data_IF_119270650685
#
_entry.id   IF_119270650685
#
_cell.length_a   1.000
_cell.length_b   1.000
_cell.length_c   1.000
_cell.angle_alpha   90.00
_cell.angle_beta   90.00
_cell.angle_gamma   90.00
#
_symmetry.space_group_name_H-M   'P 1'
#
loop_
_entity.id
_entity.type
_entity.pdbx_description
1 polymer ?
#
# COMPACT_ATOMS: atom_id res chain seq x y z
N UNK A 1 0.82 8.43 12.17
CA UNK A 1 1.73 7.52 12.56
C UNK A 1 2.39 8.55 13.75
N UNK A 2 2.29 8.27 15.42
CA UNK A 2 2.41 9.27 16.25
C UNK A 2 3.85 8.59 16.94
N UNK A 3 4.75 9.04 16.90
CA UNK A 3 6.03 8.53 17.65
C UNK A 3 6.02 9.30 18.88
N UNK A 4 6.68 9.05 19.56
CA UNK A 4 7.02 8.86 21.34
C UNK A 4 6.90 10.46 21.67
N UNK A 5 7.56 11.29 21.32
CA UNK A 5 7.81 12.38 21.58
C UNK A 5 6.67 12.81 21.00
N UNK A 6 5.68 12.80 19.99
CA UNK A 6 4.88 13.72 19.41
C UNK A 6 2.94 13.17 20.66
N UNK A 7 3.44 11.91 20.99
CA UNK A 7 2.63 11.04 21.93
C UNK A 7 2.38 11.75 23.48
N UNK A 8 4.21 11.87 23.68
CA UNK A 8 4.16 12.55 25.05
C UNK A 8 3.74 14.30 25.08
N UNK A 9 3.93 15.08 23.91
CA UNK A 9 3.35 16.28 23.62
C UNK A 9 2.40 16.46 23.86
N UNK A 10 1.58 15.21 22.95
CA UNK A 10 0.09 15.23 23.12
C UNK A 10 -0.28 15.01 24.35
N UNK A 11 0.18 13.91 25.09
CA UNK A 11 -0.55 13.67 26.78
C UNK A 11 -0.48 14.64 27.81
N UNK A 12 0.67 15.57 27.54
CA UNK A 12 0.90 16.41 28.73
C UNK A 12 0.24 17.75 28.12
N UNK A 13 -0.10 18.48 26.65
CA UNK A 13 -1.34 19.08 26.04
C UNK A 13 -2.96 19.01 26.57
N UNK A 14 -3.27 17.65 27.35
CA UNK A 14 -4.72 17.47 27.64
C UNK A 14 -4.73 17.95 29.34
N UNK A 15 -6.19 18.33 29.25
CA UNK A 15 -6.63 18.17 30.83
C UNK A 15 -7.57 17.01 31.29
N UNK A 16 -6.44 16.30 32.25
CA UNK A 16 -7.15 15.56 32.21
C UNK A 16 -8.21 15.25 32.97
N UNK A 17 -8.12 16.49 34.00
CA UNK A 17 -9.66 16.60 34.65
C UNK A 17 -10.74 17.03 34.00
N UNK A 18 -11.02 16.88 32.77
CA UNK A 18 -12.11 17.54 31.50
C UNK A 18 -12.56 16.33 30.88
N UNK A 19 -11.97 14.99 30.98
CA UNK A 19 -11.15 13.92 30.14
C UNK A 19 -11.99 13.01 30.72
N UNK A 20 -12.89 12.48 29.97
CA UNK A 20 -13.33 11.04 30.65
C UNK A 20 -12.93 9.83 29.99
N UNK A 21 -12.42 9.93 28.40
CA UNK A 21 -11.45 8.35 27.69
C UNK A 21 -10.76 9.12 26.98
N UNK A 22 -10.22 8.62 26.83
CA UNK A 22 -9.58 8.46 25.29
C UNK A 22 -9.27 7.49 24.92
N UNK A 23 -9.37 7.48 23.80
CA UNK A 23 -9.57 6.22 22.21
C UNK A 23 -8.53 6.12 21.52
N UNK A 24 -7.80 5.85 21.48
CA UNK A 24 -6.43 4.94 20.07
C UNK A 24 -7.73 4.48 19.40
N UNK A 25 -6.82 4.59 18.31
CA UNK A 25 -7.22 3.65 16.53
C UNK A 25 -6.71 3.72 15.56
N UNK A 26 -5.93 2.28 15.52
CA UNK A 26 -5.16 2.29 14.55
C UNK A 26 -4.68 1.37 13.88
N UNK A 27 -3.66 0.64 13.55
CA UNK A 27 -3.50 -1.12 13.29
C UNK A 27 -1.72 -1.06 13.74
N UNK A 28 -1.72 -1.91 14.84
CA UNK A 28 -0.03 -2.37 15.17
C UNK A 28 0.66 -2.84 14.02
N UNK A 29 0.24 -3.66 12.75
CA UNK A 29 0.73 -4.54 11.66
C UNK A 29 1.00 -3.26 10.73
N UNK A 30 0.60 -1.64 10.38
CA UNK A 30 1.30 -0.74 9.51
C UNK A 30 2.45 -0.25 10.24
N UNK A 31 3.30 0.36 8.94
CA UNK A 31 4.41 0.56 9.26
C UNK A 31 4.69 1.52 10.74
N UNK A 32 5.60 1.58 11.29
CA UNK A 32 5.99 2.15 12.50
C UNK A 32 6.08 3.66 12.11
N UNK A 33 5.96 4.50 13.31
CA UNK A 33 6.47 5.98 13.39
C UNK A 33 8.02 6.14 12.67
N UNK A 34 8.31 7.15 11.64
CA UNK A 34 9.77 7.41 11.68
C UNK A 34 10.17 7.72 12.47
N UNK A 35 9.40 8.12 13.64
CA UNK A 35 10.63 8.88 14.95
C UNK A 35 10.64 7.54 16.26
N UNK A 36 10.96 8.00 17.49
CA UNK A 36 11.50 6.68 18.33
C UNK A 36 10.15 6.33 18.82
N UNK A 37 10.25 5.12 18.92
CA UNK A 37 9.19 4.34 20.21
C UNK A 37 7.88 3.95 18.67
N UNK A 38 7.07 2.56 19.33
CA UNK A 38 5.79 1.98 18.89
C UNK A 38 5.29 2.15 19.68
N UNK A 39 4.87 3.73 20.20
CA UNK A 39 3.83 3.85 21.00
C UNK A 39 2.56 2.65 21.09
N UNK A 40 1.89 2.91 19.63
CA UNK A 40 0.50 2.40 19.32
C UNK A 40 0.51 0.76 19.77
N UNK A 41 1.33 -0.08 19.63
CA UNK A 41 1.80 -1.16 19.52
C UNK A 41 1.68 -2.01 21.26
N UNK A 42 2.79 -1.09 21.59
CA UNK A 42 3.36 -0.93 22.59
C UNK A 42 2.15 -0.75 23.93
N UNK A 43 1.07 0.21 23.85
CA UNK A 43 0.26 0.86 24.36
C UNK A 43 -1.31 -0.74 24.59
N UNK A 44 -1.21 -0.80 23.26
CA UNK A 44 -1.66 -2.36 22.89
C UNK A 44 -1.42 -3.50 23.82
N UNK A 45 -0.22 -3.96 24.04
CA UNK A 45 0.61 -4.94 24.30
C UNK A 45 0.28 -5.01 25.85
N UNK A 46 0.62 -3.53 26.70
CA UNK A 46 0.51 -3.26 28.01
C UNK A 46 -0.87 -3.51 28.63
N UNK A 47 -1.83 -3.23 27.65
CA UNK A 47 -3.03 -3.03 28.05
C UNK A 47 -3.87 -4.19 27.83
N UNK A 48 -3.57 -5.27 27.19
CA UNK A 48 -4.09 -6.60 26.77
C UNK A 48 -3.29 -7.23 27.96
N UNK A 49 -2.04 -7.19 28.77
CA UNK A 49 -1.80 -7.36 30.20
C UNK A 49 -2.69 -7.38 30.76
N UNK A 50 -2.71 -5.91 31.30
CA UNK A 50 -2.98 -5.28 32.33
C UNK A 50 -4.81 -5.04 32.50
N UNK A 51 -5.13 -4.80 31.35
CA UNK A 51 -6.43 -4.27 31.33
C UNK A 51 -7.25 -4.86 30.11
N UNK A 52 -7.22 -6.13 29.64
CA UNK A 52 -7.55 -6.27 28.26
C UNK A 52 -8.88 -6.18 27.96
N UNK A 53 -10.21 -5.99 28.76
CA UNK A 53 -11.53 -5.54 28.48
C UNK A 53 -11.43 -3.83 28.01
N UNK A 54 -10.00 -3.50 27.98
CA UNK A 54 -10.36 -2.13 27.46
C UNK A 54 -9.35 -1.80 25.45
N UNK A 55 -9.19 -3.00 25.25
CA UNK A 55 -8.71 -3.48 23.78
C UNK A 55 -9.64 -4.07 23.37
N UNK A 56 -10.22 -3.28 21.87
CA UNK A 56 -11.31 -3.82 20.96
C UNK A 56 -10.49 -4.07 20.07
N UNK A 57 -10.48 -5.48 19.48
CA UNK A 57 -9.81 -5.77 18.01
C UNK A 57 -11.11 -6.24 16.87
N UNK A 58 -10.94 -5.04 15.80
CA UNK A 58 -11.32 -5.61 14.85
C UNK A 58 -10.94 -6.89 13.76
N UNK A 59 -11.79 -7.96 14.07
CA UNK A 59 -11.55 -9.05 13.14
C UNK A 59 -11.96 -9.34 12.28
N UNK A 60 -12.97 -8.65 11.67
CA UNK A 60 -13.77 -8.70 10.15
C UNK A 60 -12.75 -8.24 9.59
N UNK A 61 -12.87 -8.50 8.16
CA UNK A 61 -12.00 -7.98 6.80
C UNK A 61 -13.10 -8.22 6.21
N UNK A 62 -13.59 -6.43 6.08
CA UNK A 62 -15.04 -6.56 5.28
C UNK A 62 -14.63 -6.77 3.80
N UNK A 63 -12.99 -5.87 3.79
CA UNK A 63 -12.26 -6.45 1.77
C UNK A 63 -12.27 -7.36 1.28
N UNK A 64 -11.93 -8.38 2.31
CA UNK A 64 -11.69 -9.62 1.78
C UNK A 64 -13.15 -10.28 1.68
N UNK A 65 -14.25 -10.35 2.53
CA UNK A 65 -15.22 -10.93 2.20
C UNK A 65 -16.25 -10.40 1.04
N UNK A 66 -16.13 -8.72 0.93
CA UNK A 66 -16.67 -8.84 -0.57
C UNK A 66 -15.98 -9.26 -1.82
N UNK A 67 -14.43 -9.21 -1.14
CA UNK A 67 -13.33 -9.74 -2.60
C UNK A 67 -13.94 -11.52 -2.76
N UNK A 68 -14.39 -12.09 -1.34
CA UNK A 68 -14.41 -13.95 -1.73
C UNK A 68 -16.02 -14.15 -2.13
N UNK A 69 -16.49 -13.04 -1.60
CA UNK A 69 -18.28 -13.44 -2.08
C UNK A 69 -18.25 -12.70 -4.03
N UNK A 70 -17.51 -12.02 -4.26
CA UNK A 70 -17.18 -11.68 -5.79
C UNK A 70 -16.21 -12.52 -6.92
N UNK A 71 -15.51 -13.31 -5.94
CA UNK A 71 -14.85 -14.31 -6.53
C UNK A 71 -13.38 -13.69 -7.34
N UNK A 72 -13.10 -12.16 -6.79
CA UNK A 72 -11.96 -11.18 -7.62
C UNK A 72 -10.71 -11.99 -6.68
N UNK A 73 -10.43 -13.29 -5.57
CA UNK A 73 -9.32 -13.60 -5.27
C UNK A 73 -8.86 -13.23 -4.13
N UNK A 74 -8.25 -13.54 -3.16
CA UNK A 74 -7.46 -13.32 -2.03
C UNK A 74 -6.25 -13.23 -1.67
N UNK A 75 -5.09 -13.47 -2.53
CA UNK A 75 -3.67 -13.73 -2.64
C UNK A 75 -2.84 -12.57 -2.21
N UNK A 76 -3.27 -11.40 -2.54
CA UNK A 76 -2.14 -10.25 -1.55
C UNK A 76 -2.96 -10.09 -0.20
N UNK A 77 -3.87 -10.51 0.43
CA UNK A 77 -4.57 -10.83 1.89
C UNK A 77 -3.80 -11.89 2.01
N UNK A 78 -3.92 -12.95 1.56
CA UNK A 78 -2.75 -14.25 2.01
C UNK A 78 -1.45 -14.06 1.95
N UNK A 79 -0.92 -13.21 1.18
CA UNK A 79 0.30 -12.80 1.07
C UNK A 79 0.77 -12.25 2.46
N UNK A 80 -0.05 -11.05 2.66
CA UNK A 80 0.06 -10.04 3.64
C UNK A 80 -0.16 -10.57 5.03
N UNK A 81 -0.56 -11.68 5.05
CA UNK A 81 -0.71 -12.32 6.26
C UNK A 81 0.51 -13.25 6.86
N UNK A 82 0.89 -13.28 6.23
CA UNK A 82 2.70 -14.48 5.99
C UNK A 82 3.53 -13.66 6.77
N UNK A 83 3.25 -12.19 6.60
CA UNK A 83 4.31 -11.28 7.30
C UNK A 83 4.08 -10.43 8.49
N UNK A 84 2.59 -11.20 8.91
CA UNK A 84 1.82 -10.29 10.70
C UNK A 84 3.01 -11.51 10.93
N UNK A 85 3.58 -11.13 12.46
CA UNK A 85 4.59 -11.28 13.31
C UNK A 85 2.79 -11.64 14.12
N UNK A 86 3.14 -13.55 14.31
CA UNK A 86 2.49 -14.09 15.93
C UNK A 86 3.13 -13.87 16.68
N UNK A 87 2.10 -13.08 17.48
CA UNK A 87 2.67 -12.92 19.15
C UNK A 87 2.41 -13.80 19.33
N UNK A 88 3.79 -14.46 19.80
CA UNK A 88 3.42 -15.61 21.31
C UNK A 88 2.77 -15.06 22.37
N UNK A 89 0.93 -15.82 21.94
CA UNK A 89 0.30 -15.62 22.39
C UNK A 89 0.44 -17.44 23.59
N UNK A 90 0.97 -17.16 24.54
CA UNK A 90 1.05 -18.22 25.46
C UNK A 90 -0.17 -19.17 25.92
N UNK A 91 -0.09 -20.47 25.46
CA UNK A 91 -0.37 -21.31 25.72
C UNK A 91 -2.47 -21.42 25.89
N UNK A 92 -2.21 -21.87 24.27
CA UNK A 92 -3.62 -22.55 23.71
C UNK A 92 -3.39 -22.33 22.44
N UNK A 93 -3.39 -23.65 21.43
CA UNK A 93 -4.09 -24.11 20.42
C UNK A 93 -2.87 -24.40 19.22
N UNK A 94 -2.23 -25.51 19.58
CA UNK A 94 -1.03 -26.24 18.57
C UNK A 94 -2.17 -26.19 17.23
N UNK A 95 -3.10 -26.38 17.03
CA UNK A 95 -3.95 -26.16 15.72
C UNK A 95 -4.08 -25.06 14.72
N UNK A 96 -4.37 -23.78 15.37
CA UNK A 96 -3.88 -22.83 14.24
C UNK A 96 -2.94 -22.69 13.80
N UNK A 97 -1.28 -22.72 14.45
CA UNK A 97 -0.43 -22.37 13.87
C UNK A 97 0.30 -23.43 13.22
N UNK A 98 -0.15 -24.58 13.08
CA UNK A 98 -0.21 -25.55 11.95
C UNK A 98 -0.93 -25.23 10.68
N UNK A 99 -2.18 -25.08 10.85
CA UNK A 99 -2.49 -24.57 9.30
C UNK A 99 -2.06 -23.27 8.87
N UNK A 100 -1.76 -22.04 9.51
CA UNK A 100 -1.55 -20.90 9.10
C UNK A 100 0.43 -21.29 8.90
N UNK A 101 1.31 -22.22 9.35
CA UNK A 101 2.16 -22.66 8.51
C UNK A 101 2.03 -23.65 7.27
N UNK A 102 0.80 -24.64 7.28
CA UNK A 102 0.35 -25.49 5.84
C UNK A 102 0.40 -24.48 4.91
N UNK A 103 -0.40 -23.12 5.68
CA UNK A 103 -0.64 -22.08 3.98
C UNK A 103 0.45 -21.55 3.71
N UNK A 104 1.30 -20.97 4.58
CA UNK A 104 2.28 -20.29 4.04
C UNK A 104 3.48 -21.66 3.24
N UNK A 105 3.26 -23.00 3.45
CA UNK A 105 4.21 -23.51 2.87
C UNK A 105 3.70 -23.44 1.50
N UNK A 106 2.06 -24.04 1.20
CA UNK A 106 1.59 -23.88 0.08
C UNK A 106 1.80 -22.58 -1.27
N UNK A 107 1.09 -21.28 -0.18
CA UNK A 107 1.60 -20.06 -1.23
C UNK A 107 2.71 -20.13 -1.54
N UNK A 108 3.83 -20.51 -0.80
CA UNK A 108 5.60 -20.06 -1.29
C UNK A 108 5.84 -21.17 -2.54
N UNK A 109 5.71 -22.58 -2.00
CA UNK A 109 5.61 -23.07 -3.22
C UNK A 109 5.13 -23.20 -4.64
N UNK A 110 3.50 -22.31 -4.04
CA UNK A 110 2.90 -21.87 -5.68
C UNK A 110 3.82 -20.91 -6.05
N UNK A 111 4.60 -19.77 -5.50
CA UNK A 111 5.15 -18.83 -6.07
C UNK A 111 6.58 -19.14 -6.24
N UNK A 112 7.27 -20.12 -5.96
CA UNK A 112 8.47 -20.58 -6.86
C UNK A 112 8.45 -21.61 -7.56
N UNK A 113 6.73 -22.45 -7.80
CA UNK A 113 6.73 -23.02 -9.03
C UNK A 113 6.39 -22.35 -9.89
N UNK A 114 5.04 -21.50 -9.88
CA UNK A 114 4.76 -20.76 -10.89
C UNK A 114 6.05 -19.35 -11.27
N UNK A 115 7.13 -19.53 -10.83
CA UNK A 115 7.89 -18.27 -11.49
C UNK A 115 7.25 -17.00 -11.51
N UNK A 116 7.58 -16.32 -12.27
CA UNK A 116 7.07 -15.24 -12.72
C UNK A 116 5.40 -14.67 -13.26
N UNK A 117 4.35 -14.42 -13.01
CA UNK A 117 3.11 -14.73 -12.89
C UNK A 117 1.96 -14.69 -12.00
N UNK A 118 0.83 -14.59 -12.63
CA UNK A 118 -0.02 -15.17 -11.65
C UNK A 118 -0.36 -16.02 -10.71
N UNK A 119 -0.27 -15.50 -9.50
CA UNK A 119 -0.42 -16.72 -8.52
C UNK A 119 -1.66 -16.95 -8.28
N UNK A 120 -2.50 -15.33 -7.85
CA UNK A 120 -4.16 -15.73 -7.38
C UNK A 120 -5.08 -14.71 -8.68
N UNK A 121 -5.94 -14.84 -8.52
CA UNK A 121 -6.34 -13.81 -9.57
C UNK A 121 -6.65 -12.21 -9.08
N UNK A 122 -5.88 -11.42 -7.96
CA UNK A 122 -6.08 -10.45 -7.21
C UNK A 122 -4.15 -10.31 -7.01
N UNK A 123 -3.17 -11.36 -7.55
CA UNK A 123 -1.76 -11.65 -6.85
C UNK A 123 -1.04 -12.23 -7.88
N UNK A 124 0.07 -11.39 -8.55
CA UNK A 124 0.88 -11.71 -9.64
C UNK A 124 2.43 -11.65 -8.97
N UNK A 125 3.07 -12.27 -8.89
CA UNK A 125 4.42 -11.87 -8.39
C UNK A 125 5.75 -12.01 -9.74
N UNK A 126 6.34 -11.06 -9.42
CA UNK A 126 7.46 -11.39 -10.72
C UNK A 126 8.63 -11.07 -9.80
N UNK A 127 9.60 -11.80 -10.31
CA UNK A 127 11.45 -11.78 -9.81
C UNK A 127 12.23 -11.05 -10.81
N UNK A 128 12.75 -9.87 -10.15
CA UNK A 128 14.34 -9.39 -11.25
C UNK A 128 15.59 -9.46 -10.63
N UNK A 129 16.43 -9.54 -11.20
CA UNK A 129 17.38 -9.55 -10.76
C UNK A 129 18.59 -8.12 -10.92
N UNK A 130 18.43 -7.56 -12.03
CA UNK A 130 18.93 -6.35 -12.81
C UNK A 130 18.23 -5.52 -13.30
N UNK A 131 18.78 -4.48 -13.62
CA UNK A 131 17.72 -3.43 -13.53
C UNK A 131 16.84 -3.04 -14.82
N UNK A 132 17.05 -3.99 -15.74
CA UNK A 132 16.62 -4.49 -17.18
C UNK A 132 15.56 -5.02 -16.81
N UNK A 133 15.67 -6.11 -15.99
CA UNK A 133 14.58 -7.30 -15.84
C UNK A 133 13.44 -6.12 -15.17
N UNK A 134 13.51 -5.62 -13.94
CA UNK A 134 12.79 -4.60 -13.36
C UNK A 134 12.05 -3.90 -14.18
N UNK A 135 12.89 -2.97 -15.05
CA UNK A 135 12.22 -2.07 -16.26
C UNK A 135 11.28 -2.59 -17.55
N UNK A 136 11.57 -3.79 -17.69
CA UNK A 136 10.93 -4.55 -19.01
C UNK A 136 9.86 -5.33 -18.07
N UNK A 137 9.78 -5.88 -16.84
CA UNK A 137 8.79 -6.54 -15.69
C UNK A 137 7.61 -5.54 -15.92
N UNK A 138 8.14 -4.45 -15.36
CA UNK A 138 7.30 -3.53 -14.99
C UNK A 138 6.61 -2.51 -15.63
N UNK A 139 6.94 -2.38 -17.16
CA UNK A 139 6.52 -1.72 -18.40
C UNK A 139 5.50 -2.85 -18.54
N UNK A 140 5.78 -4.11 -18.92
CA UNK A 140 4.74 -5.14 -19.30
C UNK A 140 3.60 -5.09 -18.45
N UNK A 141 3.56 -5.60 -17.01
CA UNK A 141 2.34 -5.16 -16.03
C UNK A 141 1.98 -4.22 -16.12
N UNK A 142 2.24 -2.43 -16.17
CA UNK A 142 1.64 -1.82 -16.09
C UNK A 142 0.70 -1.56 -17.14
N UNK A 143 1.53 -2.06 -18.97
CA UNK A 143 0.53 -2.16 -20.02
C UNK A 143 -0.69 -3.19 -19.94
N UNK A 144 -0.47 -4.77 -19.42
CA UNK A 144 -1.34 -5.51 -18.98
C UNK A 144 -2.89 -4.76 -17.79
N UNK A 145 -2.31 -4.17 -17.58
CA UNK A 145 -2.91 -3.35 -15.82
C UNK A 145 -3.96 -2.36 -16.71
N UNK A 146 -3.13 -1.12 -17.62
CA UNK A 146 -4.20 -0.17 -18.25
C UNK A 146 -5.06 -0.87 -19.09
N UNK A 147 -4.54 -2.05 -19.92
CA UNK A 147 -5.67 -2.58 -21.06
C UNK A 147 -6.81 -3.23 -20.11
N UNK A 148 -6.20 -3.88 -19.26
CA UNK A 148 -7.70 -4.23 -17.82
C UNK A 148 -8.98 -3.54 -18.00
N UNK A 149 -8.02 -2.37 -17.50
CA UNK A 149 -8.73 -0.97 -16.51
C UNK A 149 -9.82 -0.61 -17.80
N UNK A 150 -9.14 0.08 -18.97
CA UNK A 150 -9.85 0.77 -19.93
C UNK A 150 -10.63 -0.15 -21.01
N UNK A 151 -10.30 -1.94 -21.25
CA UNK A 151 -11.10 -2.66 -22.02
C UNK A 151 -10.36 -2.67 -23.25
N UNK A 152 -9.41 -1.85 -23.55
CA UNK A 152 -8.46 -1.31 -24.71
C UNK A 152 -7.46 -3.02 -25.02
N UNK A 153 -7.90 -3.25 -26.13
CA UNK A 153 -6.75 -4.58 -26.83
C UNK A 153 -5.75 -3.80 -27.69
N UNK A 154 -6.15 -2.87 -28.34
CA UNK A 154 -5.07 -2.23 -29.13
C UNK A 154 -5.46 -0.37 -28.52
N UNK A 155 -4.13 0.20 -28.71
CA UNK A 155 -4.04 1.47 -28.71
C UNK A 155 -2.66 2.08 -29.86
N UNK A 156 -2.89 3.51 -29.70
CA UNK A 156 -2.02 4.21 -30.46
C UNK A 156 -0.45 4.17 -29.87
N UNK A 157 -0.53 4.80 -28.52
CA UNK A 157 0.50 4.63 -27.89
C UNK A 157 0.57 4.45 -26.56
N UNK A 158 1.87 3.88 -25.59
CA UNK A 158 1.56 4.24 -24.06
C UNK A 158 0.97 5.58 -23.57
N UNK A 159 1.01 6.83 -23.86
CA UNK A 159 0.63 8.00 -23.28
C UNK A 159 -1.20 8.18 -23.09
N UNK A 160 -1.77 7.63 -24.63
CA UNK A 160 -3.11 7.36 -25.07
C UNK A 160 -3.52 6.95 -23.73
N UNK A 161 -3.00 5.28 -24.17
CA UNK A 161 -3.44 4.29 -23.05
C UNK A 161 -3.36 4.88 -21.51
N UNK A 162 -2.48 5.64 -20.90
CA UNK A 162 -2.37 6.19 -19.99
C UNK A 162 -3.20 6.75 -19.18
N UNK A 163 -3.62 7.88 -20.19
CA UNK A 163 -4.48 9.03 -20.04
C UNK A 163 -5.79 8.58 -20.08
N UNK A 164 -6.13 7.39 -20.52
CA UNK A 164 -7.52 6.58 -20.46
C UNK A 164 -7.78 5.93 -19.15
N UNK A 165 -6.48 5.00 -18.43
CA UNK A 165 -6.78 4.39 -17.49
C UNK A 165 -6.95 5.03 -16.24
N UNK A 166 -5.92 6.43 -16.39
CA UNK A 166 -5.98 7.40 -15.16
C UNK A 166 -7.48 8.07 -15.34
N UNK A 167 -8.25 7.87 -16.21
CA UNK A 167 -9.94 8.35 -16.07
C UNK A 167 -10.84 7.43 -15.77
N UNK A 168 -11.74 8.33 -15.16
CA UNK A 168 -13.58 7.46 -15.10
C UNK A 168 -14.35 7.47 -15.70
N UNK A 169 -15.32 6.71 -16.25
CA UNK A 169 -16.23 6.82 -17.37
C UNK A 169 -16.58 7.93 -16.96
N UNK A 170 -16.85 8.93 -16.10
CA UNK A 170 -17.64 9.90 -16.10
C UNK A 170 -16.06 11.36 -17.11
N UNK A 171 -15.04 10.73 -17.20
CA UNK A 171 -13.90 11.65 -17.49
C UNK A 171 -13.66 12.00 -16.80
N UNK A 172 -14.04 12.09 -15.30
CA UNK A 172 -13.05 12.72 -14.20
C UNK A 172 -11.66 12.08 -13.70
N UNK A 173 -10.57 12.60 -13.14
CA UNK A 173 -9.46 12.04 -12.93
C UNK A 173 -9.55 11.03 -11.77
N UNK A 174 -9.27 9.63 -11.77
CA UNK A 174 -8.58 8.61 -11.45
C UNK A 174 -7.35 7.98 -10.71
N UNK A 175 -6.99 9.29 -9.93
CA UNK A 175 -5.29 9.19 -9.75
C UNK A 175 -5.12 7.70 -9.07
N UNK A 176 -5.84 6.67 -8.39
CA UNK A 176 -6.04 5.53 -7.70
C UNK A 176 -6.08 4.44 -8.64
N UNK A 177 -6.11 4.24 -9.45
CA UNK A 177 -6.29 3.49 -11.03
C UNK A 177 -5.06 2.26 -10.93
N UNK A 178 -4.13 3.40 -11.05
CA UNK A 178 -2.87 2.45 -10.71
C UNK A 178 -1.76 2.90 -9.87
N UNK A 179 -1.03 2.58 -8.95
CA UNK A 179 -0.48 2.84 -8.10
C UNK A 179 1.06 1.99 -8.02
N UNK A 180 2.09 2.47 -8.04
CA UNK A 180 3.38 1.83 -7.82
C UNK A 180 4.21 2.34 -6.65
N UNK A 181 4.38 1.37 -5.42
CA UNK A 181 4.37 1.30 -4.19
C UNK A 181 6.27 1.08 -3.88
N UNK A 182 7.12 1.67 -3.37
CA UNK A 182 8.49 1.52 -3.19
C UNK A 182 8.93 1.89 -1.60
N UNK A 183 9.73 0.78 -1.00
CA UNK A 183 9.98 1.19 0.32
C UNK A 183 11.66 2.23 0.40
N UNK A 184 12.04 2.41 -1.01
CA UNK A 184 12.79 3.21 -1.15
C UNK A 184 12.81 4.13 -1.91
N UNK A 185 13.81 5.29 -1.36
CA UNK A 185 14.29 6.64 -2.37
C UNK A 185 15.00 6.38 -3.69
N UNK A 186 16.59 5.52 -2.83
CA UNK A 186 17.63 5.96 -3.96
C UNK A 186 16.97 4.39 -4.29
N UNK A 187 18.62 4.09 -5.63
CA UNK A 187 18.33 2.86 -6.30
C UNK A 187 17.49 2.98 -7.46
N UNK A 188 18.01 2.01 -8.23
CA UNK A 188 17.07 1.80 -9.59
C UNK A 188 15.69 1.24 -9.15
N UNK A 189 14.91 0.53 -8.19
CA UNK A 189 13.98 0.22 -7.64
C UNK A 189 13.07 1.16 -6.58
N UNK A 190 14.25 2.76 -6.36
CA UNK A 190 13.38 3.45 -5.66
C UNK A 190 12.81 4.62 -6.00
N UNK A 191 11.88 5.03 -5.64
CA UNK A 191 10.84 6.39 -5.85
C UNK A 191 11.07 7.03 -6.88
N UNK A 192 12.16 7.49 -6.97
CA UNK A 192 12.75 8.54 -7.81
C UNK A 192 13.05 7.97 -9.53
N UNK A 193 13.91 6.81 -9.68
CA UNK A 193 14.20 5.99 -10.55
C UNK A 193 12.72 5.86 -11.23
N UNK A 194 11.69 5.27 -10.39
CA UNK A 194 10.25 4.36 -10.96
C UNK A 194 9.64 5.85 -10.96
N UNK A 195 9.59 6.52 -11.29
CA UNK A 195 8.84 7.91 -11.47
C UNK A 195 9.55 8.42 -12.68
N UNK A 196 10.84 8.58 -12.32
CA UNK A 196 11.54 8.49 -13.82
C UNK A 196 10.40 7.75 -15.29
N UNK A 197 10.97 6.39 -14.72
CA UNK A 197 10.59 5.43 -15.86
C UNK A 197 8.95 5.45 -16.16
N UNK A 198 7.83 5.67 -15.30
CA UNK A 198 6.93 6.45 -15.45
C UNK A 198 6.74 7.46 -16.04
N UNK A 199 7.23 8.24 -15.91
CA UNK A 199 7.13 9.63 -17.06
C UNK A 199 7.76 9.43 -18.87
N UNK A 200 8.92 8.52 -18.70
CA UNK A 200 9.68 8.36 -19.62
C UNK A 200 8.47 7.36 -20.30
N UNK A 201 7.92 6.27 -19.95
CA UNK A 201 7.42 4.88 -20.52
C UNK A 201 5.69 4.99 -20.90
N UNK A 202 5.16 5.58 -19.93
CA UNK A 202 4.12 5.90 -20.08
C UNK A 202 3.53 7.56 -20.14
N UNK A 203 4.45 8.46 -20.07
CA UNK A 203 3.69 9.73 -20.50
C UNK A 203 4.73 10.45 -20.94
N UNK A 204 5.75 10.53 -22.31
CA UNK A 204 6.52 10.79 -22.87
C UNK A 204 5.94 12.06 -23.77
N UNK A 205 5.20 12.15 -24.32
CA UNK A 205 4.80 13.56 -25.01
C UNK A 205 5.00 14.66 -24.26
N UNK A 206 4.21 14.19 -22.81
CA UNK A 206 3.52 15.42 -21.87
C UNK A 206 5.12 15.48 -21.29
N UNK A 207 5.99 14.53 -20.60
CA UNK A 207 6.92 15.41 -20.07
C UNK A 207 7.90 15.70 -20.95
N UNK A 208 8.02 15.55 -21.86
CA UNK A 208 9.20 16.10 -22.77
C UNK A 208 8.48 17.60 -23.44
N UNK A 209 7.42 17.92 -23.45
CA UNK A 209 7.01 19.30 -23.25
C UNK A 209 6.65 19.88 -22.72
N UNK A 210 6.04 19.74 -20.98
CA UNK A 210 5.38 20.82 -20.64
C UNK A 210 5.86 19.68 -18.97
N UNK A 211 7.18 20.10 -18.80
CA UNK A 211 7.78 19.42 -17.48
C UNK A 211 7.80 21.07 -16.36
N UNK A 212 7.41 21.14 -15.75
CA UNK A 212 7.65 22.18 -14.77
C UNK A 212 8.32 21.61 -12.90
N UNK A 213 9.46 21.59 -12.80
CA UNK A 213 10.76 21.28 -11.57
C UNK A 213 9.76 19.59 -10.89
N UNK A 214 9.89 19.02 -12.75
CA UNK A 214 9.75 17.25 -12.74
C UNK A 214 8.55 16.84 -13.00
N UNK A 215 6.95 17.94 -12.96
CA UNK A 215 6.05 17.55 -12.56
C UNK A 215 5.36 18.01 -14.37
N UNK A 216 4.80 16.71 -14.87
CA UNK A 216 3.76 17.08 -16.05
C UNK A 216 2.74 16.77 -15.77
N UNK A 217 1.91 17.16 -16.81
CA UNK A 217 0.48 16.72 -17.06
C UNK A 217 0.46 15.31 -17.27
N UNK A 218 -0.97 15.13 -16.29
CA UNK A 218 -0.79 13.36 -16.10
C UNK A 218 -0.31 12.79 -14.92
N UNK A 219 0.90 13.50 -14.89
CA UNK A 219 1.41 13.08 -13.16
C UNK A 219 0.49 13.33 -12.18
N UNK A 220 0.31 11.90 -11.33
CA UNK A 220 0.19 12.06 -10.03
C UNK A 220 0.67 12.80 -8.98
N UNK A 221 0.17 13.75 -8.16
CA UNK A 221 1.02 14.47 -7.55
C UNK A 221 0.14 14.46 -6.12
N UNK A 222 1.27 14.60 -4.64
CA UNK A 222 0.65 15.20 -3.56
C UNK A 222 0.72 16.32 -2.72
N UNK A 223 -0.06 16.80 -2.39
CA UNK A 223 0.21 18.08 -1.88
C UNK A 223 0.79 17.84 -0.04
N UNK A 224 1.70 17.79 0.09
CA UNK A 224 2.65 17.23 1.46
C UNK A 224 1.88 18.56 2.71
N UNK A 225 2.43 19.95 2.19
CA UNK A 225 1.99 20.76 3.02
C UNK A 225 0.27 21.18 2.92
N UNK A 226 -0.31 22.16 4.00
CA UNK A 226 -1.16 23.04 3.51
C UNK A 226 -0.80 24.75 3.23
N UNK A 227 -1.18 24.92 2.32
CA UNK A 227 -1.29 26.18 2.05
C UNK A 227 -2.08 27.06 2.70
N UNK A 228 -1.47 28.00 3.37
CA UNK A 228 -2.49 29.15 3.76
C UNK A 228 -3.52 29.78 3.01
N UNK A 229 -4.49 29.61 3.60
CA UNK A 229 -5.54 30.27 2.47
C UNK A 229 -5.11 31.70 2.11
N UNK A 230 -4.20 32.63 2.10
CA UNK A 230 -3.71 33.68 1.96
C UNK A 230 -2.96 33.71 0.44
N UNK A 231 -2.25 32.13 0.09
CA UNK A 231 -2.08 31.70 -0.90
C UNK A 231 -2.55 31.03 -1.92
N UNK A 232 -3.81 30.76 -1.91
CA UNK A 232 -4.54 29.76 -2.73
C UNK A 232 -5.27 31.23 -3.29
N UNK A 233 -4.28 31.45 -4.51
CA UNK A 233 -4.87 32.11 -6.45
C UNK A 233 -6.73 31.87 -6.29
N UNK A 234 -7.38 32.52 -6.19
CA UNK A 234 -8.45 32.16 -6.90
C UNK A 234 -8.51 31.48 -8.58
#
# INVERSE_FOLDING_TARGET
MIDLNLFATLLRSINWNSVQRLILVGDPNQLPPIGRGKVFADTIEWLNSEYPDNVGVLTENIRQLVNRVEGNGCGILDLAELFIQEKQSDMSESSSSDELKRKKEVLFTKIMENGNGDIDKDLAVYFWKEQTDLETCLHDVIIQDMKKITGMTVYESPDKLWQQAIRKEDGSSNPDAIQVISPYRGEFYGTGALNTLMQNDFNPYWSSRYNLDGISYFDKVIQFRNRPKSDMAY
#
